data_IF_834841099132
#
_entry.id   IF_834841099132
#
_cell.length_a   1.000
_cell.length_b   1.000
_cell.length_c   1.000
_cell.angle_alpha   90.00
_cell.angle_beta   90.00
_cell.angle_gamma   90.00
#
_symmetry.space_group_name_H-M   'P 1'
#
loop_
_entity.id
_entity.type
_entity.pdbx_description
1 polymer ?
#
# COMPACT_ATOMS: atom_id res chain seq x y z
N UNK A 1 -5.47 -15.24 29.91
CA UNK A 1 -6.33 -14.51 28.59
C UNK A 1 -5.16 -14.15 27.66
N UNK A 2 -5.24 -14.85 26.79
CA UNK A 2 -4.53 -14.91 25.58
C UNK A 2 -5.10 -13.72 24.91
N UNK A 3 -4.54 -12.90 23.79
CA UNK A 3 -4.38 -11.17 23.78
C UNK A 3 -5.31 -11.85 21.89
N UNK A 4 -6.09 -11.03 21.53
CA UNK A 4 -6.72 -11.25 20.34
C UNK A 4 -5.28 -11.59 19.26
N UNK A 5 -5.32 -12.64 18.95
CA UNK A 5 -4.49 -12.86 17.39
C UNK A 5 -5.02 -12.14 16.48
N UNK A 6 -4.25 -11.18 15.90
CA UNK A 6 -4.91 -10.50 14.88
C UNK A 6 -5.53 -11.40 13.50
N UNK A 7 -6.55 -11.31 12.88
CA UNK A 7 -6.99 -12.34 11.98
C UNK A 7 -6.63 -11.26 10.87
N UNK A 8 -5.15 -11.80 10.15
CA UNK A 8 -5.00 -11.00 8.78
C UNK A 8 -5.82 -11.19 7.68
N UNK A 9 -6.50 -10.49 7.40
CA UNK A 9 -6.49 -10.06 6.15
C UNK A 9 -5.88 -9.40 5.14
N UNK A 10 -6.01 -10.39 4.13
CA UNK A 10 -5.26 -9.87 2.81
C UNK A 10 -6.42 -9.08 1.72
N UNK A 11 -5.78 -8.11 1.25
CA UNK A 11 -6.28 -7.02 -0.11
C UNK A 11 -5.45 -7.35 -0.91
N UNK A 12 -5.91 -7.85 -2.17
CA UNK A 12 -5.19 -7.73 -3.16
C UNK A 12 -3.01 -7.82 -3.41
N UNK A 13 -2.71 -7.29 -2.42
CA UNK A 13 -1.27 -7.15 -2.41
C UNK A 13 -0.82 -7.07 -0.85
N UNK A 14 -1.40 -6.13 -0.17
CA UNK A 14 -1.69 -5.57 1.02
C UNK A 14 -2.13 -6.63 2.36
N UNK A 15 -1.23 -6.92 3.03
CA UNK A 15 -1.16 -7.37 4.57
C UNK A 15 -1.51 -6.60 5.59
N UNK A 16 -3.04 -6.77 6.24
CA UNK A 16 -3.26 -5.79 7.03
C UNK A 16 -3.36 -6.37 8.34
N UNK A 17 -2.76 -5.35 9.30
CA UNK A 17 -3.35 -6.10 11.10
C UNK A 17 -4.18 -4.95 11.74
N UNK A 18 -4.50 -5.28 12.63
CA UNK A 18 -5.08 -4.44 13.48
C UNK A 18 -4.15 -4.04 14.79
N UNK A 19 -4.07 -2.12 14.32
CA UNK A 19 -3.19 -1.80 15.36
C UNK A 19 -3.91 -1.57 17.41
N UNK A 20 -3.33 -1.29 18.48
CA UNK A 20 -3.72 -1.19 19.35
C UNK A 20 -4.40 -0.22 19.35
N UNK A 21 -5.82 -0.29 19.91
CA UNK A 21 -6.58 1.27 19.84
C UNK A 21 -7.72 0.85 18.90
N UNK A 22 -7.30 -0.25 18.09
CA UNK A 22 -8.48 -0.48 17.04
C UNK A 22 -8.45 0.18 15.04
N UNK A 23 -7.26 1.10 15.47
CA UNK A 23 -6.69 0.95 14.13
C UNK A 23 -6.35 0.68 13.25
N UNK A 24 -6.20 0.25 12.07
CA UNK A 24 -5.93 -0.39 11.42
C UNK A 24 -4.45 -0.15 10.39
N UNK A 25 -3.53 -0.97 10.08
CA UNK A 25 -2.62 -1.11 9.33
C UNK A 25 -2.04 -2.13 8.09
N UNK A 26 -2.10 -1.82 6.98
CA UNK A 26 -1.98 -2.55 5.63
C UNK A 26 -0.44 -2.00 5.17
N UNK A 27 0.22 -3.13 5.10
CA UNK A 27 1.62 -3.24 4.27
C UNK A 27 1.77 -3.69 3.16
N UNK A 28 2.05 -3.51 1.94
CA UNK A 28 2.16 -3.71 0.57
C UNK A 28 3.25 -5.26 0.67
N UNK A 29 2.75 -5.87 -0.12
CA UNK A 29 3.67 -7.55 0.40
C UNK A 29 5.01 -7.05 -0.85
N UNK A 30 4.73 -6.70 -1.48
CA UNK A 30 5.54 -6.14 -2.96
C UNK A 30 6.85 -4.70 -2.17
N UNK A 31 6.53 -4.20 -1.91
CA UNK A 31 6.45 -2.75 -1.54
C UNK A 31 6.49 -2.34 0.63
N UNK A 32 7.26 -3.23 0.98
CA UNK A 32 7.02 -2.62 2.85
C UNK A 32 7.28 -1.28 3.22
N UNK A 33 8.06 -0.21 2.15
CA UNK A 33 7.82 1.07 2.51
C UNK A 33 6.21 1.81 2.38
N UNK A 34 5.53 0.86 1.43
CA UNK A 34 4.02 1.39 1.63
C UNK A 34 3.23 0.84 2.54
N UNK A 35 3.09 2.07 3.33
CA UNK A 35 2.33 1.61 4.51
C UNK A 35 0.95 2.95 4.67
N UNK A 36 -0.22 2.35 4.94
CA UNK A 36 -1.47 2.80 4.64
C UNK A 36 -2.11 2.76 5.73
N UNK A 37 -2.83 3.65 7.14
CA UNK A 37 -3.08 3.59 8.06
C UNK A 37 -4.66 4.66 8.37
N UNK A 38 -5.58 3.14 8.47
CA UNK A 38 -7.19 3.71 8.75
C UNK A 38 -7.43 3.63 9.77
N UNK A 39 -8.64 4.45 10.26
CA UNK A 39 -9.59 4.15 11.53
C UNK A 39 -10.37 3.38 11.24
N UNK A 40 -10.54 2.73 10.11
CA UNK A 40 -12.21 2.10 9.88
C UNK A 40 -11.44 0.73 8.41
N UNK A 41 -12.35 -0.49 8.33
CA UNK A 41 -12.49 -0.85 7.01
C UNK A 41 -12.43 -0.33 5.70
N UNK A 42 -13.71 0.18 5.61
CA UNK A 42 -14.43 0.96 4.44
C UNK A 42 -13.51 2.07 3.77
N UNK A 43 -12.72 3.20 5.11
CA UNK A 43 -11.58 3.37 4.73
C UNK A 43 -10.48 2.95 4.05
N UNK A 44 -9.94 2.07 4.44
CA UNK A 44 -8.72 1.02 4.36
C UNK A 44 -8.82 0.55 2.71
N UNK A 45 -9.79 0.03 2.68
CA UNK A 45 -9.81 -0.27 1.23
C UNK A 45 -9.87 0.70 -0.08
N UNK A 46 -10.45 2.13 -0.05
CA UNK A 46 -10.07 2.64 -0.55
C UNK A 46 -8.72 3.64 -0.51
N UNK A 47 -7.98 3.74 0.44
CA UNK A 47 -6.91 4.31 0.40
C UNK A 47 -5.35 3.25 -0.11
N UNK A 48 -5.63 2.11 0.16
CA UNK A 48 -4.62 1.18 -0.71
C UNK A 48 -5.35 1.30 -2.10
N UNK A 49 -6.09 1.12 -2.67
CA UNK A 49 -6.37 1.27 -4.04
C UNK A 49 -6.05 2.17 -4.55
N UNK A 50 -6.25 3.42 -3.57
CA UNK A 50 -5.48 4.90 -4.06
C UNK A 50 -3.83 4.95 -4.25
N UNK A 51 -3.40 4.29 -3.17
CA UNK A 51 -1.69 4.01 -3.10
C UNK A 51 -1.08 3.04 -4.26
N UNK A 52 -2.02 2.48 -4.32
CA UNK A 52 -1.47 0.97 -5.63
C UNK A 52 -1.22 2.15 -6.99
N UNK A 53 -2.14 2.67 -7.12
CA UNK A 53 -2.68 3.28 -8.57
C UNK A 53 -1.12 4.33 -8.28
N UNK A 54 -1.69 5.55 -7.26
CA UNK A 54 -0.11 6.08 -7.67
C UNK A 54 1.00 5.51 -7.56
N UNK A 55 1.66 4.38 -6.70
CA UNK A 55 2.90 3.49 -6.87
C UNK A 55 2.98 3.32 -8.83
N UNK A 56 1.29 2.58 -8.98
CA UNK A 56 2.13 2.01 -10.44
C UNK A 56 2.13 3.27 -11.26
N UNK A 57 1.18 4.62 -11.02
CA UNK A 57 1.86 5.53 -11.99
C UNK A 57 3.33 6.19 -11.45
N UNK A 58 4.00 6.54 -10.45
CA UNK A 58 5.54 6.76 -10.39
C UNK A 58 6.01 5.75 -11.48
N UNK A 59 6.02 4.33 -11.37
CA UNK A 59 6.69 3.35 -11.78
C UNK A 59 6.76 3.27 -13.00
N UNK A 60 5.80 3.70 -13.94
CA UNK A 60 5.18 3.69 -15.22
C UNK A 60 6.38 5.11 -15.42
N UNK A 61 5.72 6.04 -14.58
CA UNK A 61 6.62 7.72 -15.14
C UNK A 61 8.25 7.06 -15.35
N UNK A 62 8.74 6.55 -14.23
CA UNK A 62 10.17 6.11 -13.76
C UNK A 62 10.74 5.51 -14.98
N UNK A 63 9.94 4.82 -15.32
CA UNK A 63 10.05 3.75 -16.16
C UNK A 63 10.52 4.60 -17.78
N UNK A 64 9.68 5.33 -17.98
CA UNK A 64 9.30 6.16 -19.05
C UNK A 64 10.47 7.05 -18.72
N UNK A 65 10.68 8.15 -18.30
CA UNK A 65 12.26 8.59 -18.07
C UNK A 65 13.49 7.98 -18.18
N UNK A 66 13.54 7.15 -17.87
CA UNK A 66 15.02 5.87 -17.82
C UNK A 66 14.76 5.82 -19.56
N UNK A 67 13.42 5.52 -20.31
CA UNK A 67 13.39 5.00 -21.83
C UNK A 67 13.40 6.08 -22.76
N UNK A 68 13.66 7.50 -21.99
CA UNK A 68 13.54 8.93 -23.08
C UNK A 68 14.92 9.00 -23.87
N UNK A 69 15.01 8.84 -25.04
CA UNK A 69 16.66 8.95 -25.86
C UNK A 69 16.81 10.05 -25.44
N UNK A 70 18.13 10.34 -24.93
CA UNK A 70 18.86 11.85 -24.93
C UNK A 70 18.89 12.44 -26.63
N UNK A 71 17.72 13.27 -26.22
CA UNK A 71 18.26 13.97 -27.37
C UNK A 71 18.89 15.43 -27.41
N UNK A 72 20.33 14.58 -28.54
CA UNK A 72 21.41 15.51 -28.75
C UNK A 72 20.87 16.53 -29.91
N UNK A 73 20.68 17.92 -29.42
CA UNK A 73 20.34 18.72 -30.09
C UNK A 73 22.13 19.37 -30.95
#
# INVERSE_FOLDING_TARGET
>A
MTAPTAERRRIYEFTVEELPGGGLRAVHDADPALVVEAEAWEALDLECMAAWIARTWRLADERRERERPEVQL
#
